data_IF_848186796293
#
_entry.id   IF_848186796293
#
_cell.length_a   1.000
_cell.length_b   1.000
_cell.length_c   1.000
_cell.angle_alpha   90.00
_cell.angle_beta   90.00
_cell.angle_gamma   90.00
#
_symmetry.space_group_name_H-M   'P 1'
#
loop_
_entity.id
_entity.type
_entity.pdbx_description
1 polymer ?
#
# COMPACT_ATOMS: atom_id res chain seq x y z
N UNK A 1 58.84 -33.85 14.60
CA UNK A 1 59.24 -32.64 14.32
C UNK A 1 58.01 -32.35 12.97
N UNK A 2 56.66 -32.05 13.20
CA UNK A 2 55.90 -32.40 12.82
C UNK A 2 55.81 -31.56 12.14
N UNK A 3 55.58 -31.29 10.71
CA UNK A 3 55.14 -30.48 9.86
C UNK A 3 53.53 -30.72 9.98
N UNK A 4 52.92 -29.88 9.88
CA UNK A 4 51.26 -29.18 9.58
C UNK A 4 50.79 -28.24 9.29
N UNK A 5 50.18 -27.67 8.91
CA UNK A 5 49.20 -26.87 8.02
C UNK A 5 48.22 -26.00 9.29
N UNK A 6 48.61 -24.64 8.36
CA UNK A 6 47.14 -24.01 8.50
C UNK A 6 47.28 -23.02 6.70
N UNK A 7 46.92 -23.99 6.08
CA UNK A 7 46.40 -23.40 4.78
C UNK A 7 44.97 -23.24 5.35
N UNK A 8 44.50 -21.89 5.52
CA UNK A 8 43.00 -21.68 5.42
C UNK A 8 42.59 -21.62 4.42
N UNK A 9 42.01 -22.27 4.14
CA UNK A 9 41.01 -22.43 3.06
C UNK A 9 39.57 -21.39 2.95
N UNK A 10 39.85 -20.41 2.03
CA UNK A 10 38.54 -19.75 1.85
C UNK A 10 37.02 -21.06 2.11
N UNK A 11 36.97 -20.97 2.82
CA UNK A 11 35.34 -21.33 2.72
C UNK A 11 34.01 -19.94 3.14
N UNK A 12 33.28 -20.12 1.67
CA UNK A 12 32.97 -19.13 1.73
C UNK A 12 31.60 -19.45 2.92
N UNK A 13 31.01 -20.44 3.08
CA UNK A 13 30.13 -20.33 4.35
C UNK A 13 30.57 -20.23 5.52
N UNK A 14 31.48 -20.48 5.89
CA UNK A 14 32.00 -19.92 7.26
C UNK A 14 31.88 -18.45 7.15
N UNK A 15 32.35 -17.32 6.68
CA UNK A 15 32.48 -16.35 6.31
C UNK A 15 31.15 -15.75 6.29
N UNK A 16 29.95 -16.38 5.55
CA UNK A 16 28.49 -16.08 5.33
C UNK A 16 27.97 -16.18 6.99
N UNK A 17 28.20 -16.60 8.07
CA UNK A 17 27.91 -17.78 9.43
C UNK A 17 28.14 -15.83 9.98
N UNK A 18 30.03 -16.09 9.44
CA UNK A 18 30.26 -14.54 10.40
C UNK A 18 29.76 -13.61 10.24
N UNK A 19 29.19 -12.92 8.57
CA UNK A 19 28.66 -11.77 8.98
C UNK A 19 26.94 -11.91 9.22
N UNK A 20 26.64 -12.89 9.17
CA UNK A 20 24.95 -13.52 9.50
C UNK A 20 25.16 -13.18 11.28
N UNK A 21 25.94 -13.07 11.71
CA UNK A 21 26.20 -13.06 13.43
C UNK A 21 26.52 -11.77 13.43
N UNK A 22 27.60 -10.98 12.74
CA UNK A 22 28.04 -9.50 13.09
C UNK A 22 25.93 -8.87 12.69
N UNK A 23 25.82 -8.74 12.02
CA UNK A 23 24.18 -8.56 11.32
C UNK A 23 23.25 -8.62 12.15
N UNK A 24 23.09 -9.50 13.38
CA UNK A 24 22.14 -10.17 14.34
C UNK A 24 22.77 -9.12 15.57
N UNK A 25 23.91 -9.85 16.18
CA UNK A 25 24.64 -8.06 17.22
C UNK A 25 23.98 -6.75 17.30
N UNK A 26 24.30 -6.13 15.43
CA UNK A 26 23.66 -4.87 15.13
C UNK A 26 22.34 -4.80 15.76
N UNK A 27 21.56 -5.78 15.16
CA UNK A 27 19.96 -5.81 15.46
C UNK A 27 19.84 -5.91 16.71
N UNK A 28 20.08 -7.17 17.63
CA UNK A 28 19.93 -7.06 19.01
C UNK A 28 20.06 -5.86 19.84
N UNK A 29 21.54 -5.08 19.20
CA UNK A 29 21.78 -3.57 20.14
C UNK A 29 20.63 -2.48 19.72
N UNK A 30 20.64 -2.45 18.64
CA UNK A 30 19.71 -1.80 18.23
C UNK A 30 17.88 -1.55 18.45
N UNK A 31 17.63 -3.10 18.73
CA UNK A 31 16.24 -3.29 19.61
C UNK A 31 16.32 -3.23 21.06
N UNK A 32 17.46 -3.35 21.77
CA UNK A 32 17.23 -3.71 22.77
C UNK A 32 17.58 -1.60 23.35
N UNK A 33 18.49 -1.08 23.04
CA UNK A 33 18.48 0.53 23.18
C UNK A 33 17.56 1.54 22.68
N UNK A 34 16.57 0.68 21.10
CA UNK A 34 15.29 1.62 21.20
C UNK A 34 14.68 1.34 22.05
N UNK A 35 14.09 0.36 23.13
CA UNK A 35 13.25 0.14 23.84
C UNK A 35 13.54 1.34 25.01
N UNK A 36 14.59 1.06 25.83
CA UNK A 36 14.87 2.05 26.96
C UNK A 36 15.38 3.51 26.57
N UNK A 37 16.12 3.90 25.73
CA UNK A 37 17.00 4.83 25.94
C UNK A 37 16.20 6.16 24.72
N UNK A 38 16.33 7.21 25.16
CA UNK A 38 15.65 8.63 24.32
C UNK A 38 16.05 8.35 22.84
N UNK A 39 15.53 8.90 21.81
CA UNK A 39 15.52 8.66 20.60
C UNK A 39 16.19 9.28 20.13
N UNK A 40 16.76 10.74 21.08
CA UNK A 40 18.07 11.17 20.69
C UNK A 40 19.69 10.50 20.75
N UNK A 41 19.46 9.96 22.06
CA UNK A 41 20.57 8.76 21.87
C UNK A 41 20.92 7.55 21.25
N UNK A 42 19.66 7.18 20.75
CA UNK A 42 19.73 5.98 19.67
C UNK A 42 20.22 6.50 18.27
N UNK A 43 19.25 7.45 18.14
CA UNK A 43 19.94 8.44 16.79
C UNK A 43 21.87 8.95 16.98
N UNK A 44 22.59 8.88 18.46
CA UNK A 44 23.89 9.31 18.29
C UNK A 44 24.43 7.94 18.16
N UNK A 45 24.02 7.04 18.64
CA UNK A 45 24.90 5.70 18.65
C UNK A 45 24.63 5.04 16.90
N UNK A 46 23.52 5.30 16.64
CA UNK A 46 23.04 4.93 15.15
C UNK A 46 24.18 5.77 14.02
N UNK A 47 24.41 6.97 14.50
CA UNK A 47 25.51 7.97 13.63
C UNK A 47 26.42 7.66 13.45
N UNK A 48 26.44 7.31 14.94
CA UNK A 48 28.15 7.05 15.78
C UNK A 48 28.77 5.59 14.36
N UNK A 49 27.79 4.81 14.93
CA UNK A 49 28.02 3.41 14.01
C UNK A 49 28.24 3.82 12.29
N UNK A 50 27.40 3.97 11.77
CA UNK A 50 26.98 4.02 10.22
C UNK A 50 27.93 4.99 9.64
N UNK A 51 27.64 6.33 10.43
CA UNK A 51 28.48 7.38 9.47
C UNK A 51 29.37 7.69 9.71
N UNK A 52 29.45 7.70 11.35
CA UNK A 52 30.80 8.55 11.74
C UNK A 52 32.32 7.52 12.14
N UNK A 53 32.08 5.99 12.21
CA UNK A 53 32.73 5.02 12.62
C UNK A 53 33.56 5.30 13.99
N UNK A 54 32.55 6.24 14.96
CA UNK A 54 32.81 5.70 15.98
C UNK A 54 32.58 4.48 17.13
N UNK A 55 33.47 4.34 18.24
CA UNK A 55 33.37 3.63 19.02
C UNK A 55 31.52 3.77 19.85
N UNK A 56 30.88 3.16 19.45
CA UNK A 56 29.98 3.31 20.27
C UNK A 56 29.90 2.64 21.88
N UNK A 57 28.34 2.77 22.70
CA UNK A 57 28.52 2.30 23.71
C UNK A 57 28.74 0.52 24.41
N UNK A 58 27.90 0.13 22.80
CA UNK A 58 28.54 -1.16 22.54
C UNK A 58 29.84 -1.71 21.82
N UNK A 59 30.79 -2.10 22.98
CA UNK A 59 31.93 -2.61 22.36
C UNK A 59 32.20 -3.85 21.48
N UNK A 60 30.97 -4.51 21.07
CA UNK A 60 30.94 -5.27 20.06
C UNK A 60 30.32 -5.05 18.61
N UNK A 61 29.61 -3.61 18.80
CA UNK A 61 28.50 -3.46 17.56
C UNK A 61 29.88 -2.60 16.31
N UNK A 62 30.62 -1.88 16.68
CA UNK A 62 31.71 -1.67 16.15
C UNK A 62 32.94 -2.68 15.35
N UNK A 63 33.46 -3.78 16.08
CA UNK A 63 33.66 -4.74 15.54
C UNK A 63 32.73 -5.73 14.34
N UNK A 64 31.37 -5.82 14.69
CA UNK A 64 30.21 -6.48 14.07
C UNK A 64 30.41 -5.43 12.51
N UNK A 65 30.07 -4.16 12.83
CA UNK A 65 29.90 -3.89 11.54
C UNK A 65 31.75 -3.68 10.89
N UNK A 66 32.43 -3.68 11.17
CA UNK A 66 33.66 -3.77 10.93
C UNK A 66 33.55 -5.31 9.95
N UNK A 67 33.34 -6.35 10.55
CA UNK A 67 33.15 -8.36 10.00
C UNK A 67 32.05 -8.04 8.63
N UNK A 68 31.30 -7.22 8.19
CA UNK A 68 30.11 -6.61 7.62
C UNK A 68 31.39 -6.05 6.16
N UNK A 69 31.76 -4.78 6.56
CA UNK A 69 32.45 -4.09 5.55
C UNK A 69 33.52 -5.20 4.85
N UNK A 70 34.52 -5.67 5.83
CA UNK A 70 35.69 -7.04 5.45
C UNK A 70 35.56 -8.18 4.73
N UNK A 71 33.54 -8.26 4.69
CA UNK A 71 32.88 -9.05 3.70
C UNK A 71 33.27 -8.85 2.51
N UNK A 72 33.46 -7.55 2.13
CA UNK A 72 33.43 -7.11 0.61
C UNK A 72 31.92 -7.03 0.17
N UNK A 73 30.74 -7.03 0.60
CA UNK A 73 29.87 -7.55 0.10
C UNK A 73 29.11 -6.40 0.38
N UNK A 74 28.56 -5.10 -0.74
CA UNK A 74 28.31 -3.97 -0.64
C UNK A 74 26.53 -4.46 -0.29
N UNK A 75 25.80 -5.52 -0.66
CA UNK A 75 24.50 -6.13 -0.62
C UNK A 75 23.93 -6.30 0.69
N UNK A 76 25.00 -6.80 1.35
CA UNK A 76 24.83 -7.39 2.41
C UNK A 76 25.00 -6.29 3.73
N UNK A 77 26.28 -4.97 3.27
CA UNK A 77 25.69 -4.26 4.14
C UNK A 77 24.79 -2.95 4.12
N UNK A 78 24.35 -2.95 2.51
CA UNK A 78 22.78 -2.07 2.28
C UNK A 78 21.35 -2.87 2.76
N UNK A 79 21.81 -4.51 2.84
CA UNK A 79 20.59 -4.67 3.94
C UNK A 79 20.73 -4.44 5.67
N UNK A 80 21.74 -4.60 5.76
CA UNK A 80 22.19 -4.44 7.33
C UNK A 80 21.79 -2.92 7.57
N UNK A 81 21.85 -2.15 6.82
CA UNK A 81 21.41 -0.77 7.45
C UNK A 81 20.07 -0.44 6.46
N UNK A 82 19.83 -1.34 5.97
CA UNK A 82 18.70 -1.25 5.61
C UNK A 82 17.51 -1.47 6.88
N UNK A 83 17.60 -3.11 7.14
CA UNK A 83 17.03 -3.33 8.67
C UNK A 83 16.98 -2.95 9.91
N UNK A 84 18.29 -2.11 9.84
CA UNK A 84 18.54 -1.53 11.09
C UNK A 84 17.55 -0.07 11.22
N UNK A 85 17.34 0.15 9.96
CA UNK A 85 16.31 1.74 9.74
C UNK A 85 14.73 1.20 10.39
N UNK A 86 14.45 -0.14 9.55
CA UNK A 86 13.25 -0.35 9.72
C UNK A 86 13.03 -0.97 11.56
N UNK A 87 14.03 -1.35 12.16
CA UNK A 87 13.96 -1.67 13.32
C UNK A 87 13.58 -0.21 14.17
N UNK A 88 14.23 0.63 13.73
CA UNK A 88 14.19 1.68 14.73
C UNK A 88 12.74 2.70 14.52
N UNK A 89 12.33 2.31 13.07
CA UNK A 89 11.03 3.17 12.62
C UNK A 89 9.89 2.82 13.23
N UNK A 90 9.95 1.00 13.38
CA UNK A 90 9.07 0.37 13.78
C UNK A 90 8.05 0.71 15.33
N UNK A 91 9.75 0.32 16.09
CA UNK A 91 9.70 0.84 17.43
C UNK A 91 9.11 2.57 17.70
N UNK A 92 9.08 3.57 16.96
CA UNK A 92 9.25 4.71 17.06
C UNK A 92 7.67 5.15 16.29
N UNK A 93 7.24 4.16 15.21
CA UNK A 93 5.69 4.09 14.63
C UNK A 93 4.78 4.05 16.02
N UNK A 94 5.59 3.12 16.61
CA UNK A 94 4.61 2.68 18.44
C UNK A 94 4.25 3.46 19.20
N UNK A 95 5.92 4.13 19.66
CA UNK A 95 5.58 4.93 20.10
C UNK A 95 5.20 6.41 19.64
N UNK A 96 5.17 6.25 18.74
CA UNK A 96 3.96 7.79 18.06
C UNK A 96 5.68 9.27 18.03
N UNK A 97 6.64 8.20 17.90
CA UNK A 97 8.26 9.58 18.14
C UNK A 97 8.06 10.15 16.56
N UNK A 98 7.29 10.77 15.83
CA UNK A 98 7.28 10.26 14.19
C UNK A 98 8.61 11.38 14.08
N UNK A 99 9.17 12.46 15.00
CA UNK A 99 10.31 13.31 15.38
C UNK A 99 11.51 12.40 14.72
N UNK A 100 11.70 11.42 16.32
CA UNK A 100 12.54 10.50 15.36
C UNK A 100 12.67 10.01 13.99
N UNK A 101 12.14 9.00 14.04
CA UNK A 101 12.02 9.05 12.31
C UNK A 101 12.31 10.06 11.48
N UNK A 102 11.98 11.50 11.65
CA UNK A 102 12.47 12.43 10.85
C UNK A 102 13.72 12.78 10.59
N UNK A 103 14.26 12.41 12.28
CA UNK A 103 15.78 12.84 12.61
C UNK A 103 17.03 11.55 11.84
N UNK A 104 15.87 10.49 11.81
CA UNK A 104 17.10 8.86 11.25
C UNK A 104 17.39 9.43 9.89
N UNK A 105 15.92 9.79 9.27
CA UNK A 105 16.37 9.73 7.66
C UNK A 105 17.08 11.61 7.16
N UNK A 106 16.70 12.43 8.05
CA UNK A 106 17.78 13.28 7.65
C UNK A 106 19.51 13.33 8.40
N UNK A 107 19.67 12.13 8.94
CA UNK A 107 21.13 11.75 9.00
C UNK A 107 21.73 11.80 7.61
N UNK A 108 20.80 11.04 6.50
CA UNK A 108 21.13 11.00 5.25
C UNK A 108 21.81 11.76 4.69
N UNK A 109 21.36 13.20 5.08
CA UNK A 109 21.59 13.91 3.80
C UNK A 109 23.21 15.08 4.30
N UNK A 110 23.57 13.92 5.76
CA UNK A 110 24.92 15.00 6.48
C UNK A 110 25.89 14.28 4.96
N UNK A 111 26.79 15.71 5.13
CA UNK A 111 27.67 15.79 3.97
C UNK A 111 29.32 15.30 4.36
N UNK A 112 29.26 14.56 5.05
CA UNK A 112 29.79 13.98 5.75
C UNK A 112 30.15 12.59 4.95
N UNK A 113 29.08 11.95 4.21
CA UNK A 113 28.79 10.98 3.47
C UNK A 113 29.37 11.46 2.10
N UNK A 114 29.70 12.54 1.94
CA UNK A 114 30.10 13.03 0.30
C UNK A 114 31.48 13.52 0.57
N UNK A 115 32.58 13.26 1.59
CA UNK A 115 33.34 13.86 2.22
C UNK A 115 34.63 12.81 2.06
N UNK A 116 35.52 13.28 0.81
CA UNK A 116 36.94 12.28 0.50
C UNK A 116 37.69 11.78 1.46
N UNK A 117 37.89 10.47 2.19
CA UNK A 117 38.68 10.09 2.92
C UNK A 117 39.62 9.25 2.34
N UNK A 118 40.92 9.49 3.27
CA UNK A 118 42.24 9.25 2.48
C UNK A 118 42.24 7.59 3.12
N UNK A 119 41.23 7.13 4.30
CA UNK A 119 41.07 5.75 4.31
C UNK A 119 40.41 4.48 3.35
N UNK A 120 40.82 4.01 2.88
CA UNK A 120 40.46 3.06 1.50
C UNK A 120 38.88 2.01 2.42
N UNK A 121 38.75 1.66 4.02
CA UNK A 121 37.79 1.25 4.16
C UNK A 121 36.85 2.44 4.65
N UNK A 122 37.07 3.68 4.87
CA UNK A 122 36.06 4.81 5.15
C UNK A 122 35.88 5.03 3.78
N UNK A 123 36.24 5.37 2.71
CA UNK A 123 36.11 6.08 1.26
C UNK A 123 34.97 4.81 0.95
N UNK A 124 35.38 3.03 0.93
CA UNK A 124 34.86 2.58 0.30
C UNK A 124 32.76 2.24 1.21
N UNK A 125 32.82 2.72 2.47
CA UNK A 125 31.75 2.72 2.86
C UNK A 125 31.04 3.93 2.76
N UNK A 126 31.65 5.08 2.53
CA UNK A 126 31.20 6.58 1.88
C UNK A 126 30.54 6.24 0.47
N UNK A 127 31.27 5.58 -0.38
CA UNK A 127 30.83 5.27 -1.62
C UNK A 127 29.62 4.09 -1.35
N UNK A 128 29.57 3.43 -0.72
CA UNK A 128 28.40 2.25 -0.64
C UNK A 128 26.92 3.22 0.53
N UNK A 129 27.05 4.11 1.10
CA UNK A 129 26.15 5.24 2.00
C UNK A 129 25.72 5.34 0.46
N UNK A 130 26.74 6.58 -0.47
CA UNK A 130 25.89 7.44 -1.19
C UNK A 130 25.29 6.90 -2.21
N UNK A 131 25.98 5.49 -2.34
CA UNK A 131 24.97 3.97 -3.17
C UNK A 131 23.33 3.88 -2.69
N UNK A 132 23.37 3.46 -0.98
CA UNK A 132 22.27 3.41 -0.67
C UNK A 132 21.06 4.82 -0.81
N UNK A 133 21.73 6.02 -0.94
CA UNK A 133 21.29 6.88 -0.97
C UNK A 133 20.74 7.15 -1.84
N UNK A 134 21.01 6.85 -2.95
CA UNK A 134 20.63 6.79 -4.16
C UNK A 134 19.64 5.91 -4.85
N UNK A 135 20.09 4.44 -3.75
CA UNK A 135 19.06 3.60 -3.85
C UNK A 135 17.54 3.59 -4.25
N UNK A 136 16.49 2.54 -4.28
CA UNK A 136 15.04 2.72 -4.23
C UNK A 136 14.56 2.56 -2.52
N UNK A 137 15.98 1.21 -2.28
CA UNK A 137 15.54 1.11 -0.61
C UNK A 137 15.48 2.58 0.23
N UNK A 138 16.19 3.66 -0.20
CA UNK A 138 16.22 5.13 0.87
C UNK A 138 14.77 5.77 0.24
N UNK A 139 14.48 5.48 -0.88
CA UNK A 139 13.56 6.72 -1.36
C UNK A 139 12.32 5.69 -0.80
N UNK A 140 12.45 4.23 -0.66
CA UNK A 140 11.15 3.77 0.48
C UNK A 140 11.03 4.40 1.73
N UNK A 141 11.93 4.01 2.43
CA UNK A 141 12.38 5.33 3.70
C UNK A 141 11.60 6.37 3.70
N UNK A 142 12.14 7.27 2.79
CA UNK A 142 11.29 8.38 2.42
C UNK A 142 9.89 8.81 2.69
N UNK A 143 9.60 7.76 2.23
CA UNK A 143 7.65 7.26 2.53
C UNK A 143 7.12 7.92 3.85
N UNK A 144 8.14 7.59 5.25
CA UNK A 144 7.70 7.62 6.14
C UNK A 144 7.70 8.82 6.74
N UNK A 145 8.77 9.67 6.52
CA UNK A 145 8.46 11.32 6.70
C UNK A 145 8.05 11.84 5.74
N UNK A 146 7.65 11.56 4.24
CA UNK A 146 7.21 12.50 3.23
C UNK A 146 5.96 12.81 3.98
N UNK A 147 4.74 12.54 4.48
CA UNK A 147 3.25 12.87 4.55
C UNK A 147 3.00 13.59 6.21
N UNK A 148 4.09 14.09 6.61
CA UNK A 148 4.23 14.33 8.15
C UNK A 148 5.18 15.51 8.37
N UNK A 149 6.12 15.93 7.41
CA UNK A 149 7.00 16.86 8.01
C UNK A 149 7.54 17.56 6.29
N UNK A 150 7.08 17.41 5.64
CA UNK A 150 8.07 18.60 4.46
C UNK A 150 6.91 19.76 4.21
N UNK A 151 7.33 20.81 4.02
CA UNK A 151 7.40 22.39 3.99
C UNK A 151 7.12 22.81 2.77
N UNK A 152 7.64 22.01 1.89
CA UNK A 152 7.54 22.51 0.01
C UNK A 152 5.80 22.07 0.18
N UNK A 153 5.47 22.72 -0.86
CA UNK A 153 4.44 22.20 -1.91
C UNK A 153 4.63 20.97 -2.41
N UNK A 154 3.69 19.85 -1.78
CA UNK A 154 4.05 18.48 -2.00
C UNK A 154 3.30 18.33 -3.26
N UNK A 155 4.49 17.10 -4.21
CA UNK A 155 4.19 16.92 -5.08
C UNK A 155 2.60 15.45 -4.98
N UNK A 156 1.73 15.60 -6.11
CA UNK A 156 1.09 15.27 -5.88
C UNK A 156 0.84 13.55 -5.39
N UNK A 157 1.55 13.10 -6.00
CA UNK A 157 1.81 11.50 -5.63
C UNK A 157 1.84 11.02 -4.01
N UNK A 158 2.55 12.05 -3.35
CA UNK A 158 2.63 12.20 -1.76
C UNK A 158 0.97 11.52 -0.98
N UNK A 159 0.14 12.61 -1.76
CA UNK A 159 -1.24 12.55 -1.16
C UNK A 159 -1.72 10.53 -0.79
N UNK A 160 -0.93 9.28 -2.22
CA UNK A 160 -1.38 8.18 -1.93
C UNK A 160 -0.10 7.27 -1.97
N UNK A 161 0.80 7.90 -1.26
CA UNK A 161 1.69 7.34 -0.09
C UNK A 161 1.14 5.68 0.41
N UNK A 162 -0.27 5.66 0.82
CA UNK A 162 -0.38 4.10 1.06
C UNK A 162 -0.46 3.34 0.57
N UNK A 163 -1.01 4.04 -1.29
CA UNK A 163 -0.35 2.59 -2.01
C UNK A 163 1.31 2.94 -2.32
N UNK A 164 1.76 3.58 -2.61
CA UNK A 164 3.57 3.60 -2.86
C UNK A 164 4.09 2.80 -1.94
N UNK A 165 3.68 2.37 -0.92
CA UNK A 165 3.88 1.37 0.10
C UNK A 165 3.78 -0.18 -0.03
N UNK A 166 2.73 -0.40 -0.99
CA UNK A 166 2.40 -1.55 -1.11
C UNK A 166 3.60 -2.39 -1.97
N UNK A 167 4.63 -2.09 -2.91
CA UNK A 167 5.71 -2.72 -3.02
C UNK A 167 6.47 -3.67 -1.99
N UNK A 168 6.52 -2.63 -1.17
CA UNK A 168 7.13 -2.85 0.60
C UNK A 168 6.83 -3.91 0.96
N UNK A 169 5.69 -3.97 1.20
CA UNK A 169 4.97 -5.09 2.25
C UNK A 169 4.20 -6.34 1.32
N UNK A 170 4.57 -6.37 0.04
CA UNK A 170 3.85 -7.78 -0.78
C UNK A 170 5.28 -8.57 -0.92
N UNK A 171 6.60 -7.66 -1.38
CA UNK A 171 7.90 -7.95 -1.59
C UNK A 171 8.50 -8.96 -0.47
N UNK A 172 8.31 -9.78 -0.98
CA UNK A 172 8.95 -11.54 0.22
C UNK A 172 10.79 -11.30 0.46
N UNK A 173 11.25 -10.87 -0.23
CA UNK A 173 12.26 -10.66 -0.26
C UNK A 173 12.93 -9.56 0.61
N UNK A 174 11.71 -8.12 1.36
CA UNK A 174 11.93 -7.41 1.69
C UNK A 174 12.32 -8.23 3.46
N UNK A 175 12.82 -7.53 4.55
CA UNK A 175 12.75 -8.16 5.84
C UNK A 175 11.18 -7.59 6.54
N UNK A 176 11.29 -8.57 6.97
CA UNK A 176 10.16 -8.48 7.65
C UNK A 176 9.68 -7.20 8.75
N UNK A 177 10.66 -6.47 9.28
CA UNK A 177 10.77 -5.07 9.81
C UNK A 177 10.07 -4.27 8.84
N UNK A 178 10.30 -4.29 7.75
CA UNK A 178 10.13 -3.16 6.32
C UNK A 178 9.04 -3.83 6.50
N UNK A 179 8.06 -4.43 6.03
CA UNK A 179 6.63 -4.90 5.43
C UNK A 179 5.80 -4.73 6.47
N UNK A 180 5.96 -5.43 7.56
CA UNK A 180 5.38 -5.02 8.44
C UNK A 180 5.49 -2.99 8.69
N UNK A 181 6.53 -2.45 8.90
CA UNK A 181 6.29 -1.04 8.68
C UNK A 181 5.61 -0.20 7.48
N UNK A 182 5.88 -0.86 6.93
CA UNK A 182 4.98 -0.63 5.42
C UNK A 182 3.29 -0.60 5.13
N UNK A 183 3.06 -2.10 5.64
CA UNK A 183 1.51 -2.49 6.13
C UNK A 183 0.55 -1.32 7.07
N UNK A 184 1.68 -1.43 8.53
CA UNK A 184 1.10 -0.76 9.32
C UNK A 184 0.41 0.97 8.84
N UNK A 185 1.86 1.68 8.49
CA UNK A 185 1.57 3.04 7.58
C UNK A 185 0.66 3.01 6.63
N UNK A 186 0.61 2.25 5.99
CA UNK A 186 -0.43 2.15 4.69
C UNK A 186 -1.92 2.07 5.21
N UNK A 187 -2.19 1.04 6.34
CA UNK A 187 -3.54 0.84 6.78
C UNK A 187 -3.85 2.15 7.57
N UNK A 188 -2.79 2.80 8.45
CA UNK A 188 -2.90 3.92 9.28
C UNK A 188 -3.70 5.28 8.40
N UNK A 189 -2.59 5.79 7.11
CA UNK A 189 -3.22 6.39 6.26
C UNK A 189 -4.33 5.94 5.54
N UNK A 190 -5.04 4.76 5.29
CA UNK A 190 -6.37 4.44 4.94
C UNK A 190 -7.36 4.91 6.14
N UNK A 191 -7.52 4.10 7.06
CA UNK A 191 -8.53 4.71 7.92
C UNK A 191 -8.40 6.11 8.51
N UNK A 192 -7.24 6.97 8.40
CA UNK A 192 -7.28 8.06 8.54
C UNK A 192 -8.42 8.61 7.92
N UNK A 193 -8.14 8.23 6.25
CA UNK A 193 -8.70 8.82 5.17
C UNK A 193 -9.96 8.76 5.31
N UNK A 194 -10.49 7.24 5.98
CA UNK A 194 -11.88 6.86 5.70
C UNK A 194 -12.18 7.82 6.97
N UNK A 195 -12.43 7.75 8.01
CA UNK A 195 -12.40 8.59 9.34
C UNK A 195 -12.68 9.84 8.60
N UNK A 196 -11.42 10.88 8.15
CA UNK A 196 -11.97 12.47 7.71
C UNK A 196 -12.83 12.09 6.58
N UNK A 197 -13.39 11.08 5.43
CA UNK A 197 -14.40 11.14 4.57
C UNK A 197 -15.42 11.31 5.91
N UNK A 198 -16.27 10.15 6.81
CA UNK A 198 -16.66 10.25 7.32
C UNK A 198 -17.27 11.53 8.12
N UNK A 199 -16.23 12.25 8.85
CA UNK A 199 -16.33 13.52 9.31
C UNK A 199 -16.73 14.51 8.42
N UNK A 200 -16.15 14.46 7.37
CA UNK A 200 -17.32 15.26 6.19
C UNK A 200 -18.30 14.97 5.69
N UNK A 201 -18.92 14.04 5.25
CA UNK A 201 -20.23 14.45 5.31
C UNK A 201 -21.17 13.76 6.31
N UNK A 202 -20.65 13.47 7.46
CA UNK A 202 -21.63 14.11 8.61
C UNK A 202 -21.93 15.45 9.18
N UNK A 203 -21.27 16.42 8.72
CA UNK A 203 -21.09 17.19 9.15
C UNK A 203 -21.33 18.58 7.92
N UNK A 204 -21.97 18.03 6.96
CA UNK A 204 -21.49 18.83 5.28
C UNK A 204 -23.57 19.84 5.72
N UNK A 205 -24.51 19.43 5.94
CA UNK A 205 -25.82 20.09 6.32
C UNK A 205 -25.71 21.70 6.89
N UNK A 206 -24.68 21.99 8.10
CA UNK A 206 -24.81 23.22 8.63
C UNK A 206 -24.24 23.92 8.17
N UNK A 207 -25.45 24.86 7.77
CA UNK A 207 -25.35 26.53 7.12
C UNK A 207 -24.65 27.43 7.96
N UNK A 208 -23.88 28.47 7.50
CA UNK A 208 -23.61 29.29 8.03
C UNK A 208 -22.46 30.20 9.27
N UNK A 209 -21.90 28.88 9.69
CA UNK A 209 -20.96 29.58 10.78
C UNK A 209 -19.48 28.59 10.66
N UNK A 210 -19.84 27.23 10.24
CA UNK A 210 -18.61 26.02 10.65
C UNK A 210 -18.06 26.20 9.18
N UNK A 211 -17.77 26.04 8.03
CA UNK A 211 -18.06 26.19 7.04
C UNK A 211 -15.80 26.50 6.69
N UNK A 212 -15.78 27.52 7.20
CA UNK A 212 -14.40 27.93 6.97
C UNK A 212 -13.68 26.95 7.72
N UNK A 213 -14.41 25.62 8.55
CA UNK A 213 -13.10 24.93 9.66
C UNK A 213 -12.98 23.57 8.92
N UNK A 214 -13.31 23.40 7.86
CA UNK A 214 -13.74 21.73 7.10
C UNK A 214 -12.92 21.32 6.37
N UNK A 215 -11.86 21.03 6.21
CA UNK A 215 -10.92 20.76 4.97
C UNK A 215 -11.63 19.24 4.32
N UNK A 216 -12.66 19.00 2.77
CA UNK A 216 -12.42 18.47 1.65
C UNK A 216 -11.57 17.16 2.25
N UNK A 217 -11.23 15.88 2.92
CA UNK A 217 -10.37 14.87 2.52
C UNK A 217 -10.05 14.62 1.24
N UNK A 218 -10.66 15.04 -0.20
CA UNK A 218 -10.94 14.87 -1.06
C UNK A 218 -10.20 15.89 -2.02
N UNK A 219 -9.55 15.59 -3.53
CA UNK A 219 -9.24 16.83 -4.20
C UNK A 219 -10.71 17.05 -5.25
N UNK A 220 -11.59 16.60 -5.32
CA UNK A 220 -12.79 16.48 -5.52
C UNK A 220 -13.50 17.38 -5.15
N UNK A 221 -13.00 18.72 -4.88
CA UNK A 221 -14.65 19.31 -4.26
C UNK A 221 -15.63 18.64 -3.88
N UNK A 222 -16.31 19.73 -4.43
CA UNK A 222 -18.30 19.54 -4.18
C UNK A 222 -18.63 17.96 -4.39
N UNK A 223 -17.91 17.74 -6.21
CA UNK A 223 -17.90 16.48 -6.65
C UNK A 223 -17.59 15.05 -5.59
N UNK A 224 -17.01 15.58 -5.08
CA UNK A 224 -17.04 14.40 -3.70
C UNK A 224 -18.49 14.09 -3.56
N UNK A 225 -19.15 14.38 -3.01
CA UNK A 225 -20.68 14.45 -2.41
C UNK A 225 -21.26 13.52 -3.52
N UNK A 226 -21.09 13.85 -4.43
CA UNK A 226 -21.77 13.46 -6.26
C UNK A 226 -21.80 11.83 -6.17
N UNK A 227 -20.44 11.76 -6.17
CA UNK A 227 -19.94 11.08 -6.23
C UNK A 227 -19.95 9.79 -5.00
N UNK A 228 -20.14 10.13 -3.89
CA UNK A 228 -21.05 9.49 -2.62
C UNK A 228 -22.16 8.99 -2.78
N UNK A 229 -23.24 9.76 -3.35
CA UNK A 229 -24.53 10.43 -3.09
C UNK A 229 -24.67 9.15 -4.48
N UNK A 230 -24.04 9.21 -5.49
CA UNK A 230 -24.34 7.63 -6.73
C UNK A 230 -23.58 6.81 -6.41
N UNK A 231 -23.13 6.46 -5.30
CA UNK A 231 -22.60 5.21 -4.50
C UNK A 231 -23.90 4.97 -3.59
N UNK A 232 -24.06 5.38 -2.76
CA UNK A 232 -24.80 4.88 -1.52
C UNK A 232 -26.28 5.04 -2.30
N UNK A 233 -26.67 5.49 -3.35
CA UNK A 233 -28.21 4.94 -4.26
C UNK A 233 -28.29 3.79 -4.45
N UNK A 234 -27.11 3.15 -4.96
CA UNK A 234 -26.97 2.09 -5.54
C UNK A 234 -27.03 1.21 -4.31
N UNK A 235 -27.12 1.54 -3.19
CA UNK A 235 -27.08 1.03 -2.16
C UNK A 235 -28.39 -0.55 -1.54
N UNK A 236 -30.06 -0.71 -2.29
CA UNK A 236 -30.76 -0.93 -1.93
C UNK A 236 -30.25 -2.93 -2.20
N UNK A 237 -31.44 -3.51 -2.83
CA UNK A 237 -31.00 -4.88 -3.01
C UNK A 237 -29.90 -5.25 -4.11
N UNK A 238 -29.47 -4.30 -4.35
CA UNK A 238 -28.22 -4.29 -5.79
C UNK A 238 -27.19 -3.74 -4.90
N UNK A 239 -27.08 -3.70 -3.85
CA UNK A 239 -26.14 -3.63 -3.08
C UNK A 239 -23.91 -4.58 -3.62
N UNK A 240 -23.17 -3.89 -4.03
CA UNK A 240 -22.17 -4.36 -4.32
C UNK A 240 -21.76 -5.58 -3.88
N UNK A 241 -21.76 -5.78 -2.44
CA UNK A 241 -21.42 -6.96 -1.60
C UNK A 241 -22.27 -8.03 -1.46
N UNK A 242 -23.66 -7.27 -1.67
CA UNK A 242 -24.81 -8.82 -2.09
C UNK A 242 -24.54 -9.19 -3.88
N UNK A 243 -24.29 -8.35 -4.44
CA UNK A 243 -24.01 -8.65 -6.04
C UNK A 243 -22.98 -9.65 -6.21
N UNK A 244 -21.66 -9.76 -5.01
CA UNK A 244 -20.30 -10.09 -4.90
C UNK A 244 -20.94 -11.78 -4.87
N UNK A 245 -21.65 -11.99 -3.49
CA UNK A 245 -22.21 -12.98 -2.48
C UNK A 245 -23.22 -14.10 -3.35
N UNK A 246 -23.58 -13.48 -3.99
CA UNK A 246 -25.09 -13.91 -5.26
C UNK A 246 -23.31 -14.26 -6.39
N UNK A 247 -22.89 -13.68 -6.75
CA UNK A 247 -21.80 -14.34 -8.30
C UNK A 247 -20.84 -15.67 -7.59
N UNK A 248 -20.46 -15.22 -6.32
CA UNK A 248 -19.61 -16.56 -5.64
C UNK A 248 -20.55 -17.68 -5.36
N UNK A 249 -21.66 -17.66 -4.80
CA UNK A 249 -22.82 -18.83 -5.13
C UNK A 249 -23.15 -19.29 -6.56
N UNK A 250 -23.86 -18.33 -7.36
CA UNK A 250 -23.71 -19.26 -9.11
C UNK A 250 -22.39 -19.67 -9.39
N UNK A 251 -21.60 -19.27 -8.83
CA UNK A 251 -19.70 -20.10 -9.24
C UNK A 251 -19.27 -21.23 -8.96
N UNK A 252 -19.92 -21.42 -7.42
CA UNK A 252 -19.71 -22.71 -7.25
C UNK A 252 -20.18 -24.14 -8.26
N UNK A 253 -18.61 -24.78 -8.38
CA UNK A 253 -18.74 -26.14 -9.58
C UNK A 253 -18.97 -26.23 -10.64
N UNK A 254 -19.06 -24.53 -11.44
CA UNK A 254 -18.46 -24.17 -12.73
C UNK A 254 -16.73 -24.31 -13.53
N UNK A 255 -17.10 -24.75 -14.38
CA UNK A 255 -15.62 -24.96 -14.99
C UNK A 255 -15.42 -23.35 -15.27
N UNK A 256 -13.64 -23.45 -15.56
CA UNK A 256 -13.39 -22.37 -15.81
C UNK A 256 -13.40 -21.57 -16.55
N UNK A 257 -13.64 -22.23 -18.03
CA UNK A 257 -13.98 -21.65 -18.78
C UNK A 257 -15.43 -20.69 -18.74
N UNK A 258 -16.90 -21.14 -18.44
CA UNK A 258 -17.60 -20.43 -17.70
C UNK A 258 -18.16 -19.56 -16.62
N UNK A 259 -16.62 -19.49 -16.03
CA UNK A 259 -16.45 -18.51 -15.20
C UNK A 259 -15.83 -17.39 -15.28
N UNK A 260 -15.48 -17.02 -16.44
CA UNK A 260 -14.71 -16.21 -17.30
C UNK A 260 -15.73 -15.53 -17.89
N UNK A 261 -16.73 -16.45 -18.47
CA UNK A 261 -17.85 -15.76 -19.42
C UNK A 261 -18.58 -14.84 -18.28
N UNK A 262 -19.15 -15.51 -16.73
CA UNK A 262 -20.25 -14.60 -15.92
C UNK A 262 -19.01 -13.93 -15.09
N UNK A 263 -18.08 -14.02 -15.18
CA UNK A 263 -17.08 -12.70 -14.78
C UNK A 263 -17.14 -11.65 -15.00
N UNK A 264 -16.79 -11.78 -16.78
CA UNK A 264 -17.59 -10.20 -17.57
C UNK A 264 -18.55 -9.68 -17.21
N UNK A 265 -19.81 -10.48 -17.26
CA UNK A 265 -21.08 -10.18 -16.98
C UNK A 265 -21.26 -9.55 -15.64
N UNK A 266 -20.81 -10.01 -15.00
CA UNK A 266 -20.89 -9.81 -13.22
C UNK A 266 -20.42 -8.25 -12.86
N UNK A 267 -19.09 -8.32 -13.73
CA UNK A 267 -18.03 -6.90 -13.71
C UNK A 267 -18.69 -5.68 -14.02
N UNK A 268 -19.63 -5.86 -15.26
CA UNK A 268 -20.00 -5.02 -15.83
C UNK A 268 -21.53 -4.45 -15.57
N UNK A 269 -22.21 -5.54 -15.16
CA UNK A 269 -23.60 -5.74 -14.40
C UNK A 269 -23.54 -3.89 -13.94
N UNK A 270 -24.91 -3.89 -14.15
CA UNK A 270 -25.48 -2.58 -13.54
C UNK A 270 -24.70 -1.16 -14.51
N UNK A 271 -23.99 -1.33 -15.25
CA UNK A 271 -23.56 -0.40 -16.32
C UNK A 271 -24.42 -0.10 -17.11
N UNK A 272 -24.67 1.57 -17.31
CA UNK A 272 -25.62 1.70 -17.81
C UNK A 272 -25.27 1.09 -19.54
N UNK A 273 -25.86 0.16 -20.41
CA UNK A 273 -25.59 -0.22 -21.94
C UNK A 273 -25.73 0.99 -22.86
N UNK A 274 -24.51 0.77 -22.78
CA UNK A 274 -23.97 2.32 -23.86
C UNK A 274 -22.66 1.95 -25.00
N UNK A 275 -22.62 1.83 -25.97
CA UNK A 275 -21.69 1.53 -26.82
C UNK A 275 -20.46 1.21 -26.72
N UNK A 276 -20.16 2.02 -25.28
CA UNK A 276 -18.96 2.03 -24.92
C UNK A 276 -18.70 0.80 -24.15
N UNK A 277 -19.92 0.36 -23.04
CA UNK A 277 -19.90 -0.79 -22.28
C UNK A 277 -19.73 -1.98 -22.70
N UNK A 278 -20.30 -2.15 -24.05
CA UNK A 278 -20.18 -3.00 -24.82
C UNK A 278 -18.77 -3.45 -25.61
N UNK A 279 -18.34 -2.28 -25.91
CA UNK A 279 -16.89 -2.12 -26.48
C UNK A 279 -15.53 -2.51 -25.52
N UNK A 280 -15.77 -2.12 -24.20
CA UNK A 280 -15.18 -2.47 -22.62
C UNK A 280 -15.40 -3.72 -22.65
N UNK A 281 -16.95 -4.89 -22.68
CA UNK A 281 -16.82 -6.32 -22.44
C UNK A 281 -16.45 -6.87 -23.72
N UNK A 282 -16.97 -6.36 -24.85
CA UNK A 282 -15.80 -7.51 -25.75
C UNK A 282 -14.52 -7.61 -25.54
N UNK A 283 -13.77 -6.51 -25.26
CA UNK A 283 -11.93 -6.46 -25.07
C UNK A 283 -11.86 -7.05 -24.10
N UNK A 284 -12.50 -7.29 -22.73
CA UNK A 284 -12.44 -7.95 -21.83
C UNK A 284 -12.70 -9.31 -21.89
N UNK A 285 -13.90 -9.60 -22.46
CA UNK A 285 -13.98 -11.49 -22.87
C UNK A 285 -12.87 -11.95 -23.57
N UNK A 286 -12.51 -10.98 -24.67
CA UNK A 286 -11.64 -11.58 -25.72
C UNK A 286 -10.37 -11.66 -24.70
N UNK A 287 -9.67 -10.87 -24.29
CA UNK A 287 -8.72 -10.90 -23.11
C UNK A 287 -9.09 -12.75 -22.44
N UNK A 288 -9.95 -12.33 -21.58
CA UNK A 288 -9.97 -13.37 -20.57
C UNK A 288 -10.38 -14.86 -21.65
N UNK A 289 -10.71 -15.12 -22.54
CA UNK A 289 -11.21 -16.34 -23.47
C UNK A 289 -9.84 -16.55 -23.24
N UNK A 290 -8.71 -16.19 -23.76
CA UNK A 290 -7.42 -16.62 -24.41
C UNK A 290 -6.59 -16.99 -23.00
N UNK A 291 -6.83 -16.27 -21.52
CA UNK A 291 -6.14 -17.15 -20.49
C UNK A 291 -6.69 -18.17 -20.10
N UNK A 292 -5.16 -18.84 -19.59
CA UNK A 292 -5.55 -19.96 -19.13
C UNK A 292 -6.29 -20.98 -19.70
N UNK A 293 -6.15 -21.32 -20.98
CA UNK A 293 -7.62 -22.14 -21.99
C UNK A 293 -7.41 -23.47 -21.15
N UNK A 294 -6.03 -24.55 -21.41
CA UNK A 294 -5.64 -25.50 -20.64
C UNK A 294 -6.48 -25.91 -19.32
N UNK A 295 -6.81 -25.03 -18.35
CA UNK A 295 -7.54 -25.56 -17.12
C UNK A 295 -8.78 -25.09 -17.49
N UNK A 296 -10.14 -24.66 -19.10
CA UNK A 296 -11.14 -24.40 -19.19
C UNK A 296 -11.69 -25.73 -18.74
N UNK A 297 -12.01 -26.93 -19.22
CA UNK A 297 -12.69 -27.89 -19.22
C UNK A 297 -12.53 -27.88 -17.38
N UNK A 298 -11.73 -27.96 -16.20
CA UNK A 298 -11.36 -27.57 -15.06
C UNK A 298 -11.90 -27.12 -14.09
N UNK A 299 -12.45 -27.78 -12.90
CA UNK A 299 -13.51 -27.20 -12.17
C UNK A 299 -12.77 -25.91 -11.20
N UNK A 300 -13.52 -24.65 -11.45
CA UNK A 300 -12.79 -23.25 -10.88
C UNK A 300 -12.07 -23.68 -9.10
N UNK A 301 -11.00 -23.36 -9.14
CA UNK A 301 -10.33 -23.28 -7.64
C UNK A 301 -10.04 -22.09 -7.16
N UNK A 302 -9.93 -21.51 -5.87
CA UNK A 302 -9.58 -20.31 -5.60
C UNK A 302 -8.33 -19.52 -5.60
N UNK A 303 -7.36 -20.63 -6.12
CA UNK A 303 -5.85 -19.88 -7.12
C UNK A 303 -5.78 -19.96 -8.08
N UNK A 304 -7.08 -20.65 -9.04
CA UNK A 304 -7.34 -20.00 -10.29
C UNK A 304 -8.42 -19.04 -10.62
N UNK A 305 -9.41 -18.23 -9.50
CA UNK A 305 -10.09 -17.33 -9.61
C UNK A 305 -9.09 -16.58 -8.92
N UNK A 306 -8.23 -16.55 -8.00
CA UNK A 306 -7.06 -15.23 -7.61
C UNK A 306 -6.29 -14.69 -8.99
N UNK A 307 -5.70 -15.97 -9.26
CA UNK A 307 -4.94 -16.07 -10.37
C UNK A 307 -5.51 -15.05 -12.03
N UNK A 308 -6.37 -15.10 -11.70
CA UNK A 308 -7.74 -14.24 -13.04
C UNK A 308 -7.98 -13.47 -12.74
N UNK A 309 -8.14 -12.90 -11.28
CA UNK A 309 -8.46 -11.76 -10.51
C UNK A 309 -7.03 -10.88 -10.82
N UNK A 310 -6.00 -11.58 -10.80
CA UNK A 310 -4.96 -10.54 -10.48
C UNK A 310 -4.63 -10.28 -12.31
N UNK A 311 -4.77 -10.80 -12.85
CA UNK A 311 -4.85 -10.93 -14.46
C UNK A 311 -5.58 -10.36 -14.88
N UNK A 312 -7.00 -9.67 -14.55
CA UNK A 312 -8.37 -9.10 -14.41
C UNK A 312 -7.53 -7.39 -14.40
N UNK A 313 -6.53 -7.26 -13.38
CA UNK A 313 -6.44 -6.18 -12.60
C UNK A 313 -5.29 -5.52 -13.58
N UNK A 314 -4.31 -6.66 -14.37
CA UNK A 314 -3.27 -6.06 -14.78
C UNK A 314 -4.16 -5.84 -16.32
N UNK A 315 -5.00 -5.88 -16.93
CA UNK A 315 -5.90 -5.95 -18.24
C UNK A 315 -6.47 -4.45 -18.19
N UNK A 316 -6.62 -4.63 -16.73
CA UNK A 316 -7.42 -2.83 -16.38
C UNK A 316 -6.69 -1.66 -15.98
N UNK A 317 -5.45 -1.87 -15.28
CA UNK A 317 -4.17 -1.09 -14.66
C UNK A 317 -3.25 -1.19 -15.48
N UNK A 318 -2.32 -1.77 -15.49
CA UNK A 318 -0.75 -2.09 -16.08
C UNK A 318 -0.41 -3.24 -16.81
N UNK A 319 -0.59 -3.56 -17.69
CA UNK A 319 -0.08 -4.76 -18.37
C UNK A 319 1.10 -5.79 -18.18
N UNK A 320 2.49 -4.31 -18.43
CA UNK A 320 3.60 -4.84 -18.16
C UNK A 320 4.05 -4.47 -17.03
N UNK A 321 3.47 -3.98 -16.23
CA UNK A 321 3.61 -3.41 -14.79
C UNK A 321 4.28 -2.04 -14.87
N UNK A 322 4.43 -1.38 -16.18
CA UNK A 322 5.30 -0.06 -16.46
C UNK A 322 4.74 0.93 -16.67
N UNK A 323 3.48 0.21 -18.09
CA UNK A 323 2.63 1.45 -18.31
C UNK A 323 1.33 1.16 -18.43
N UNK A 324 0.32 2.45 -18.60
CA UNK A 324 -1.45 1.98 -18.36
C UNK A 324 -1.97 1.49 -19.33
N UNK A 325 -2.32 0.30 -19.33
CA UNK A 325 -3.13 -0.32 -20.38
C UNK A 325 -3.74 0.14 -20.96
N UNK A 326 -3.97 -0.54 -22.62
CA UNK A 326 -4.86 -0.42 -23.41
C UNK A 326 -6.15 0.13 -22.66
N UNK A 327 -6.93 -0.73 -21.71
CA UNK A 327 -8.53 -0.48 -20.85
C UNK A 327 -8.27 0.70 -20.18
N UNK A 328 -7.38 0.45 -19.48
CA UNK A 328 -7.06 1.73 -18.58
C UNK A 328 -7.17 3.29 -18.78
N UNK A 329 -6.49 3.39 -20.21
CA UNK A 329 -6.35 4.42 -21.03
C UNK A 329 -7.61 4.69 -21.57
N UNK A 330 -8.41 3.99 -22.02
CA UNK A 330 -9.73 3.83 -22.70
C UNK A 330 -10.70 4.33 -21.84
N UNK A 331 -10.57 3.71 -20.95
CA UNK A 331 -12.16 4.24 -20.03
C UNK A 331 -12.02 5.51 -19.23
N UNK A 332 -10.64 6.20 -19.01
CA UNK A 332 -10.23 7.33 -18.58
C UNK A 332 -10.19 8.52 -19.35
N UNK A 333 -10.35 8.01 -20.89
CA UNK A 333 -10.16 9.22 -21.94
C UNK A 333 -11.21 9.62 -22.34
N UNK A 334 -12.25 8.53 -22.26
CA UNK A 334 -13.95 8.38 -21.80
C UNK A 334 -14.64 9.28 -20.73
N UNK A 335 -13.69 9.68 -19.94
CA UNK A 335 -14.21 10.22 -18.88
C UNK A 335 -15.30 9.28 -17.54
N UNK A 336 -14.65 8.09 -17.71
CA UNK A 336 -15.60 7.00 -16.47
C UNK A 336 -14.77 6.65 -15.40
N UNK A 337 -14.28 7.33 -14.70
CA UNK A 337 -13.27 6.83 -13.50
C UNK A 337 -14.08 6.40 -12.61
N UNK A 338 -15.44 6.48 -12.83
CA UNK A 338 -16.36 5.67 -11.88
C UNK A 338 -16.65 4.51 -11.87
N UNK A 339 -16.50 4.44 -13.04
CA UNK A 339 -16.72 2.62 -14.00
C UNK A 339 -15.67 1.66 -13.61
N UNK A 340 -14.40 2.77 -13.68
CA UNK A 340 -13.35 1.82 -13.24
C UNK A 340 -13.49 1.24 -11.69
N UNK A 341 -13.35 2.47 -11.43
CA UNK A 341 -13.58 2.16 -9.65
C UNK A 341 -14.54 0.86 -9.08
N UNK A 342 -15.90 1.26 -9.76
CA UNK A 342 -17.21 0.11 -9.34
C UNK A 342 -16.52 -1.57 -9.98
N UNK A 343 -15.88 -1.47 -10.74
CA UNK A 343 -15.63 -2.64 -11.68
C UNK A 343 -13.86 -3.51 -10.93
N UNK A 344 -13.49 -2.42 -10.55
CA UNK A 344 -11.97 -3.05 -9.42
C UNK A 344 -12.75 -3.30 -7.95
N UNK A 345 -13.77 -2.56 -7.58
CA UNK A 345 -14.06 -2.56 -6.40
C UNK A 345 -15.07 -4.51 -5.95
N UNK A 346 -15.27 -4.34 -6.88
CA UNK A 346 -16.56 -5.84 -7.37
C UNK A 346 -15.22 -7.06 -7.62
N UNK A 347 -14.25 -6.81 -7.93
CA UNK A 347 -13.19 -7.70 -8.24
C UNK A 347 -12.59 -7.67 -6.83
N UNK A 348 -12.19 -7.35 -5.84
CA UNK A 348 -11.92 -6.82 -4.45
C UNK A 348 -12.77 -7.63 -3.46
N UNK A 349 -14.12 -7.74 -4.03
CA UNK A 349 -15.07 -8.12 -3.15
C UNK A 349 -15.32 -10.03 -3.28
N UNK A 350 -14.97 -10.26 -4.78
CA UNK A 350 -15.07 -11.58 -4.86
C UNK A 350 -13.26 -12.18 -4.52
N UNK A 351 -12.15 -11.66 -4.79
CA UNK A 351 -11.12 -11.83 -4.13
C UNK A 351 -10.62 -10.78 -3.66
N UNK A 352 -10.96 -11.01 -2.18
CA UNK A 352 -10.04 -10.05 -1.48
C UNK A 352 -8.68 -10.03 -0.98
N UNK A 353 -7.74 -11.47 -1.52
CA UNK A 353 -6.46 -11.55 -1.87
C UNK A 353 -6.08 -10.81 -2.64
N UNK A 354 -6.35 -10.37 -3.75
CA UNK A 354 -6.21 -9.41 -4.53
C UNK A 354 -6.09 -8.02 -4.04
N UNK A 355 -6.10 -7.95 -3.08
CA UNK A 355 -6.26 -6.29 -2.53
C UNK A 355 -4.84 -5.67 -2.68
N UNK A 356 -4.25 -6.51 -1.88
CA UNK A 356 -2.47 -6.10 -2.36
C UNK A 356 -1.80 -5.79 -3.74
N UNK A 357 -2.05 -6.77 -4.34
CA UNK A 357 -2.35 -6.70 -5.70
C UNK A 357 -2.42 -5.29 -6.51
N UNK A 358 -3.61 -5.09 -6.22
CA UNK A 358 -4.43 -4.10 -6.72
C UNK A 358 -3.43 -2.82 -6.32
N UNK A 359 -3.07 -2.78 -5.15
CA UNK A 359 -2.40 -1.63 -4.54
C UNK A 359 -0.85 -1.44 -5.33
N UNK A 360 -0.16 -2.98 -5.67
CA UNK A 360 1.02 -2.56 -6.46
C UNK A 360 0.43 -1.90 -7.62
N UNK A 361 -0.06 -2.62 -8.03
CA UNK A 361 -0.76 -2.03 -9.41
C UNK A 361 -0.67 -0.87 -9.79
N UNK A 362 -1.26 0.48 -8.36
CA UNK A 362 -1.88 1.35 -8.30
C UNK A 362 -0.57 2.40 -8.18
N UNK A 363 0.25 1.67 -7.08
CA UNK A 363 1.38 2.26 -7.20
C UNK A 363 2.45 2.61 -8.33
N UNK A 364 2.11 1.65 -9.21
CA UNK A 364 3.01 1.13 -10.78
C UNK A 364 2.58 2.54 -11.44
N UNK A 365 1.41 2.90 -11.58
CA UNK A 365 0.56 4.08 -12.30
C UNK A 365 1.26 5.16 -11.55
N UNK A 366 1.03 5.00 -10.13
CA UNK A 366 1.37 6.81 -9.94
C UNK A 366 2.79 6.85 -10.06
N UNK A 367 3.54 6.11 -10.09
CA UNK A 367 5.33 5.92 -10.54
C UNK A 367 5.27 6.54 -12.13
N UNK A 368 4.66 5.57 -12.68
CA UNK A 368 4.88 6.21 -14.35
C UNK A 368 4.02 7.60 -14.38
N UNK A 369 3.44 8.03 -13.63
CA UNK A 369 2.48 8.88 -13.62
C UNK A 369 3.32 10.50 -13.39
N UNK A 370 4.08 10.27 -12.13
CA UNK A 370 4.63 11.40 -11.25
C UNK A 370 6.23 11.76 -12.00
N UNK A 371 6.12 11.42 -13.15
CA UNK A 371 7.41 11.69 -14.03
C UNK A 371 6.50 13.11 -14.98
N UNK A 372 5.37 13.06 -14.86
CA UNK A 372 4.51 14.09 -16.29
C UNK A 372 4.52 15.22 -14.75
N UNK A 373 4.47 16.54 -15.76
CA UNK A 373 3.66 17.84 -14.78
C UNK A 373 2.27 17.62 -14.10
N UNK A 374 2.18 18.28 -13.14
CA UNK A 374 0.63 18.12 -12.50
C UNK A 374 -0.31 18.43 -13.12
N UNK A 375 -0.43 18.66 -14.19
CA UNK A 375 -1.53 19.52 -15.42
C UNK A 375 -2.20 18.83 -15.71
N UNK A 376 -1.06 17.77 -16.69
CA UNK A 376 -1.45 16.54 -17.53
C UNK A 376 -1.82 15.51 -16.40
N UNK A 377 -1.62 15.28 -15.69
CA UNK A 377 -1.89 14.44 -14.29
C UNK A 377 -3.37 14.30 -13.67
N UNK A 378 -3.92 14.92 -14.37
CA UNK A 378 -5.30 15.68 -13.43
C UNK A 378 -6.34 14.76 -13.56
N UNK A 379 -6.57 13.75 -15.00
CA UNK A 379 -7.41 12.48 -15.02
C UNK A 379 -6.88 11.53 -14.09
N UNK A 380 -5.46 10.78 -14.09
CA UNK A 380 -5.29 10.11 -13.13
C UNK A 380 -5.64 10.25 -11.70
N UNK A 381 -5.45 11.72 -11.00
CA UNK A 381 -5.37 12.09 -10.15
C UNK A 381 -7.36 11.85 -9.89
N UNK A 382 -8.16 12.43 -10.63
CA UNK A 382 -9.40 12.32 -10.56
C UNK A 382 -9.98 11.18 -9.76
N UNK A 383 -9.20 9.74 -11.41
CA UNK A 383 -9.57 8.22 -10.76
C UNK A 383 -8.82 8.04 -9.14
N UNK A 384 -7.65 8.19 -8.77
CA UNK A 384 -7.19 8.11 -7.89
C UNK A 384 -8.26 8.36 -6.79
N UNK A 385 -8.59 9.57 -6.55
CA UNK A 385 -9.69 9.79 -5.69
C UNK A 385 -11.24 9.15 -5.24
N UNK A 386 -11.83 9.22 -7.06
CA UNK A 386 -12.81 8.65 -6.58
C UNK A 386 -12.62 6.96 -6.49
N UNK A 387 -11.81 6.74 -6.63
CA UNK A 387 -11.42 5.04 -6.46
C UNK A 387 -11.19 5.21 -4.85
N UNK A 388 -10.55 6.14 -4.20
CA UNK A 388 -10.52 6.40 -2.48
C UNK A 388 -11.52 6.12 -2.34
N UNK A 389 -12.53 7.21 -2.56
CA UNK A 389 -14.01 7.74 -2.07
C UNK A 389 -14.35 5.94 -2.47
N UNK A 390 -14.58 5.38 -3.30
CA UNK A 390 -15.45 4.43 -3.47
C UNK A 390 -14.97 3.27 -2.66
N UNK A 391 -13.76 2.76 -2.59
CA UNK A 391 -13.56 1.93 -1.67
C UNK A 391 -13.54 2.13 0.15
N UNK A 392 -13.80 3.57 0.29
CA UNK A 392 -14.02 3.64 1.75
C UNK A 392 -15.33 3.85 2.04
N UNK A 393 -16.36 4.42 0.88
CA UNK A 393 -17.69 4.35 1.08
C UNK A 393 -18.30 2.65 1.10
N UNK A 394 -18.09 1.82 0.33
CA UNK A 394 -18.50 0.50 -0.23
C UNK A 394 -18.17 -0.37 -0.06
N UNK A 395 -16.69 -0.44 0.27
CA UNK A 395 -15.53 -1.01 1.01
C UNK A 395 -15.26 -1.36 2.48
N UNK A 396 -15.85 -0.51 3.26
CA UNK A 396 -15.59 -0.05 5.04
C UNK A 396 -16.88 -0.80 5.84
N UNK A 397 -16.48 -0.99 7.11
CA UNK A 397 -17.30 -0.85 7.62
C UNK A 397 -18.26 0.22 8.22
N UNK A 398 -18.02 1.39 7.70
CA UNK A 398 -19.09 2.64 8.31
C UNK A 398 -20.08 1.95 7.26
N UNK A 399 -21.56 2.15 7.73
CA UNK A 399 -22.52 2.72 6.88
C UNK A 399 -23.00 3.28 6.40
N UNK A 400 -22.91 3.92 5.66
CA UNK A 400 -23.55 5.26 4.66
C UNK A 400 -24.80 4.98 4.37
N UNK A 401 -25.56 6.04 4.58
CA UNK A 401 -27.46 6.09 4.24
C UNK A 401 -27.79 7.49 4.08
N UNK A 402 -28.87 7.41 2.65
CA UNK A 402 -28.84 8.76 2.42
C UNK A 402 -30.69 8.94 3.24
N UNK A 403 -30.70 9.84 3.24
CA UNK A 403 -32.04 10.46 3.83
C UNK A 403 -32.77 11.30 3.18
N UNK A 404 -33.36 11.66 2.58
CA UNK A 404 -34.75 12.62 2.36
C UNK A 404 -34.80 13.82 3.34
N UNK A 405 -34.56 14.55 3.14
CA UNK A 405 -35.02 15.80 3.93
C UNK A 405 -36.89 16.16 3.33
N UNK A 406 -37.68 16.37 3.85
CA UNK A 406 -38.72 16.69 3.70
C UNK A 406 -38.59 18.47 4.17
N UNK A 407 -38.74 19.07 3.12
CA UNK A 407 -39.26 20.40 3.67
C UNK A 407 -40.50 20.77 3.58
N UNK A 408 -41.22 20.80 4.59
CA UNK A 408 -42.38 21.34 5.04
C UNK A 408 -43.42 21.77 4.31
N UNK A 409 -44.01 21.13 3.32
CA UNK A 409 -45.14 21.45 2.63
C UNK A 409 -44.60 21.30 0.99
N UNK A 410 -43.97 20.38 0.65
CA UNK A 410 -43.37 19.63 -0.81
C UNK A 410 -43.97 18.66 -0.60
N UNK A 411 -45.52 18.35 -1.55
CA UNK A 411 -45.66 16.61 -2.09
C UNK A 411 -44.40 16.39 -2.53
N UNK A 412 -44.87 14.85 -1.71
CA UNK A 412 -43.62 13.97 -1.84
C UNK A 412 -43.30 13.52 -3.38
N UNK A 413 -42.35 13.82 -3.90
CA UNK A 413 -42.00 13.75 -5.74
C UNK A 413 -41.32 12.08 -5.33
N UNK A 414 -42.15 12.13 -6.62
CA UNK A 414 -41.54 9.94 -7.23
C UNK A 414 -39.99 10.31 -6.49
N UNK A 415 -39.44 9.07 -6.14
CA UNK A 415 -37.83 8.46 -5.47
C UNK A 415 -37.15 9.07 -6.76
N UNK A 416 -38.03 8.36 -8.08
CA UNK A 416 -36.93 8.23 -9.29
C UNK A 416 -36.57 9.42 -9.87
N UNK A 417 -37.35 10.48 -9.79
CA UNK A 417 -37.09 12.20 -10.29
C UNK A 417 -36.84 13.21 -9.13
N UNK A 418 -36.81 12.33 -8.15
CA UNK A 418 -36.16 13.57 -7.26
C UNK A 418 -34.19 14.09 -7.19
N UNK A 419 -33.81 15.12 -7.24
CA UNK A 419 -32.62 15.69 -7.31
C UNK A 419 -31.66 14.76 -6.24
N UNK A 420 -30.69 13.91 -6.53
CA UNK A 420 -29.42 13.44 -5.33
C UNK A 420 -28.89 14.29 -4.81
N UNK A 421 -29.17 15.96 -5.20
CA UNK A 421 -29.02 17.01 -3.91
C UNK A 421 -30.27 17.09 -2.83
N UNK A 422 -31.39 16.22 -3.12
CA UNK A 422 -32.21 16.54 -2.00
C UNK A 422 -31.73 15.22 -0.76
N UNK A 423 -31.10 14.70 -0.96
CA UNK A 423 -30.69 13.30 -0.36
C UNK A 423 -29.64 13.98 0.84
N UNK A 424 -29.82 13.70 2.46
CA UNK A 424 -28.32 13.74 3.37
C UNK A 424 -27.73 12.79 3.61
N UNK A 425 -26.79 12.56 3.78
CA UNK A 425 -25.66 11.68 3.74
C UNK A 425 -25.36 11.76 5.23
N UNK A 426 -25.69 10.26 5.94
CA UNK A 426 -25.56 10.06 7.21
C UNK A 426 -24.32 8.83 7.00
N UNK A 427 -23.37 8.86 7.82
CA UNK A 427 -22.26 7.64 8.48
C UNK A 427 -22.78 6.83 9.78
N UNK A 428 -22.45 5.95 9.91
CA UNK A 428 -22.57 5.23 11.05
C UNK A 428 -21.80 4.02 10.98
N UNK A 429 -21.09 4.04 12.45
CA UNK A 429 -19.74 2.51 12.21
C UNK A 429 -20.54 1.36 12.48
N UNK A 430 -20.66 0.34 12.06
CA UNK A 430 -21.06 -0.63 12.53
C UNK A 430 -20.61 -1.54 13.41
N UNK A 431 -21.63 -1.53 14.48
CA UNK A 431 -21.26 -2.26 15.29
C UNK A 431 -21.58 -3.59 15.36
N UNK A 432 -20.36 -4.33 14.98
CA UNK A 432 -20.70 -6.09 14.90
C UNK A 432 -20.28 -6.74 16.33
N UNK A 433 -21.78 -7.09 16.42
CA UNK A 433 -21.55 -8.18 17.89
C UNK A 433 -20.52 -8.98 17.51
N UNK A 434 -19.34 -9.21 17.91
CA UNK A 434 -18.42 -9.81 18.31
C UNK A 434 -18.04 -10.76 17.07
N UNK A 435 -16.89 -9.89 16.41
CA UNK A 435 -15.71 -10.96 15.84
C UNK A 435 -14.40 -11.15 16.74
N UNK A 436 -14.26 -11.91 17.67
CA UNK A 436 -12.32 -11.75 17.73
C UNK A 436 -11.64 -12.40 16.76
N UNK A 437 -10.53 -11.90 16.78
CA UNK A 437 -9.68 -12.08 15.88
C UNK A 437 -9.12 -13.34 16.65
N UNK A 438 -8.95 -14.14 15.52
CA UNK A 438 -8.33 -15.67 15.75
C UNK A 438 -6.90 -15.43 15.86
N UNK A 439 -6.38 -15.31 16.99
CA UNK A 439 -5.32 -15.38 17.26
C UNK A 439 -4.93 -16.87 17.26
N UNK A 440 -4.31 -17.73 16.08
CA UNK A 440 -3.34 -18.52 15.78
C UNK A 440 -2.53 -18.43 16.70
N UNK A 441 -2.99 -19.30 17.91
CA UNK A 441 -1.38 -19.87 18.85
C UNK A 441 -0.84 -21.21 18.14
N UNK A 442 0.64 -21.18 17.90
CA UNK A 442 1.14 -21.96 17.23
C UNK A 442 1.24 -22.92 18.74
N UNK A 443 0.81 -23.79 18.39
CA UNK A 443 0.92 -25.36 19.49
C UNK A 443 2.04 -25.63 19.27
N UNK A 444 2.63 -26.36 19.97
CA UNK A 444 3.96 -26.92 20.13
C UNK A 444 4.21 -27.73 20.05
N UNK A 445 4.75 -27.90 19.06
CA UNK A 445 5.00 -29.58 18.53
C UNK A 445 6.38 -30.21 19.23
N UNK A 446 5.89 -30.61 20.69
CA UNK A 446 6.58 -31.49 21.25
C UNK A 446 6.11 -32.89 21.82
N UNK A 447 6.46 -33.77 21.49
CA UNK A 447 6.48 -35.32 22.17
C UNK A 447 5.02 -36.52 21.34
N UNK A 448 6.11 -37.18 20.60
CA UNK A 448 5.50 -38.46 20.89
C UNK A 448 6.99 -39.30 20.18
N UNK A 449 7.84 -39.85 20.52
CA UNK A 449 8.58 -41.45 20.19
C UNK A 449 8.66 -41.69 18.79
#
# INVERSE_FOLDING_TARGET
MVVDRVSDSFNPRRRNQDVQQAQQTIYDFLLEIVKDWPSTDVLEEFRGLFLQHQETVSTNTAPALYSILFSNNKQEFHNTLKRSCYILINNWEVAREYGAIRSLIQLFTDPTIRKVSLSPTIKRLRHWLQSFVDSEDFKDLKLFVQNRFSNEAPHWSRRYTAYLLAPQYIDTSNPLEQREAARALSQRLRDKFKFDLAMYTAHFPKATAQRERRVNPTMLGDSALRVIRALVAKRGMFSHRNLARIFQQQTQGLTYGSYKNSLVEYLLFSAIKTDFVVTLETRLQKKLNGLYVKFNHQPLDASLALLTSNRVIDYLMTEDEETPSSLFSLLLTNGRPLTLAIVLLKLLLISPSSHPYLDARIADLIRYYEQFPREECQWIINFLEIYGVTLAICGSDVQYNLVQVQQDGAQASNPETASLEEYRIFSQMMRELHWAPVHRASEDVNGIS
#
